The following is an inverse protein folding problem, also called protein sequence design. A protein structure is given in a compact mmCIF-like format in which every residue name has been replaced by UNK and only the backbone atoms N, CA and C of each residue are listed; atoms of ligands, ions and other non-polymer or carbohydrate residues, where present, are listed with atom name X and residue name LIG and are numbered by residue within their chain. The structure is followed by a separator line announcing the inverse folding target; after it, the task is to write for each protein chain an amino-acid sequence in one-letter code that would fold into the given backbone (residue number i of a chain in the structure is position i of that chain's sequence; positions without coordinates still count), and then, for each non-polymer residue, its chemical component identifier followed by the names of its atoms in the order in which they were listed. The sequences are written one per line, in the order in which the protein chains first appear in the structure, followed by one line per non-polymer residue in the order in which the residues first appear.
data_IF_030044923195
#
_entry.id   IF_030044923195
#
_cell.length_a   1.000
_cell.length_b   1.000
_cell.length_c   1.000
_cell.angle_alpha   90.00
_cell.angle_beta   90.00
_cell.angle_gamma   90.00
#
_symmetry.space_group_name_H-M   'P 1'
#
loop_
_entity.id
_entity.type
_entity.pdbx_description
1 polymer ?
#
# COMPACT_ATOMS: atom_id res chain seq x y z
N UNK A 1 31.23 -22.11 -12.38
CA UNK A 1 29.95 -21.01 -12.01
C UNK A 1 29.80 -21.31 -10.75
N UNK A 2 29.56 -20.03 -9.70
CA UNK A 2 29.73 -19.88 -8.53
C UNK A 2 27.53 -20.89 -8.18
N UNK A 3 27.39 -21.71 -8.14
CA UNK A 3 26.18 -22.33 -7.45
C UNK A 3 25.26 -21.10 -6.24
N UNK A 4 24.58 -20.47 -7.18
CA UNK A 4 23.26 -19.89 -6.29
C UNK A 4 23.34 -19.97 -5.15
N UNK A 5 23.83 -19.24 -3.97
CA UNK A 5 23.36 -19.25 -2.53
C UNK A 5 21.71 -19.03 -2.56
N UNK A 6 21.61 -20.00 -1.80
CA UNK A 6 20.26 -20.26 -1.22
C UNK A 6 20.03 -19.36 -0.04
N UNK A 7 19.16 -18.46 -0.21
CA UNK A 7 18.82 -17.34 0.70
C UNK A 7 18.53 -18.01 1.80
N UNK A 8 17.98 -19.30 2.24
CA UNK A 8 17.95 -20.10 3.77
C UNK A 8 19.05 -20.40 4.28
N UNK A 9 20.25 -20.88 3.32
CA UNK A 9 21.64 -21.09 3.85
C UNK A 9 22.74 -19.44 4.07
N UNK A 10 22.32 -18.85 3.44
CA UNK A 10 23.34 -17.08 3.67
C UNK A 10 22.51 -16.48 5.13
N UNK A 11 21.06 -16.72 5.29
CA UNK A 11 20.22 -16.03 6.34
C UNK A 11 21.14 -16.88 7.48
N UNK A 12 20.75 -18.36 7.62
CA UNK A 12 21.56 -19.09 8.60
C UNK A 12 22.79 -19.10 9.34
N UNK A 13 23.76 -18.74 7.90
CA UNK A 13 24.98 -18.49 7.90
C UNK A 13 25.17 -17.31 8.86
N UNK A 14 24.64 -16.10 8.29
CA UNK A 14 24.95 -15.25 8.95
C UNK A 14 24.34 -14.74 10.36
N UNK A 15 23.40 -15.52 11.12
CA UNK A 15 22.86 -16.05 12.37
C UNK A 15 21.40 -15.04 12.18
N UNK A 16 20.83 -14.73 11.29
CA UNK A 16 19.72 -13.77 10.86
C UNK A 16 18.30 -14.45 11.76
N UNK A 17 18.92 -16.38 10.85
CA UNK A 17 17.45 -17.17 11.57
C UNK A 17 17.50 -18.46 11.12
N UNK A 18 17.57 -19.61 11.75
CA UNK A 18 17.27 -20.89 11.37
C UNK A 18 17.64 -21.33 9.69
N UNK A 19 17.84 -21.96 8.94
CA UNK A 19 17.44 -22.72 7.63
C UNK A 19 15.74 -22.58 7.63
N UNK A 20 15.05 -23.63 8.94
CA UNK A 20 13.60 -23.65 8.45
C UNK A 20 12.90 -23.21 8.63
N UNK A 21 13.29 -21.61 9.37
CA UNK A 21 12.75 -20.52 9.93
C UNK A 21 13.11 -19.39 8.19
N UNK A 22 13.98 -19.84 7.88
CA UNK A 22 14.04 -18.93 6.45
C UNK A 22 13.88 -19.71 5.08
N UNK A 23 13.24 -20.85 4.97
CA UNK A 23 12.74 -21.90 4.45
C UNK A 23 11.00 -21.41 4.09
N UNK A 24 10.41 -21.12 5.51
CA UNK A 24 8.99 -20.57 5.68
C UNK A 24 8.77 -19.55 4.86
N UNK A 25 9.85 -18.29 4.57
CA UNK A 25 10.16 -17.21 3.64
C UNK A 25 9.91 -17.44 2.31
N UNK A 26 10.29 -18.57 1.81
CA UNK A 26 10.82 -19.32 0.54
C UNK A 26 9.53 -18.97 -0.66
N UNK A 27 9.66 -17.93 -1.52
CA UNK A 27 8.11 -17.90 -2.20
C UNK A 27 7.02 -16.88 -1.96
N UNK A 28 7.37 -16.34 -0.86
CA UNK A 28 6.59 -14.86 -0.51
C UNK A 28 6.91 -13.84 -1.72
N UNK A 29 5.78 -13.13 -2.02
CA UNK A 29 5.54 -12.36 -3.05
C UNK A 29 4.83 -11.38 -2.34
N UNK A 30 5.03 -9.77 -2.77
CA UNK A 30 4.30 -9.43 -2.41
C UNK A 30 2.66 -9.04 -3.46
N UNK A 31 1.93 -8.86 -1.99
CA UNK A 31 0.63 -8.92 -2.98
C UNK A 31 0.16 -7.41 -2.75
N UNK A 32 0.78 -6.45 -3.78
CA UNK A 32 0.89 -5.31 -4.78
C UNK A 32 2.12 -4.60 -4.46
N UNK A 33 1.96 -3.37 -4.29
CA UNK A 33 3.47 -2.58 -4.72
C UNK A 33 2.99 -1.16 -3.21
N UNK A 34 4.50 -0.37 -3.16
CA UNK A 34 4.25 1.09 -2.67
C UNK A 34 5.43 1.34 -3.40
N UNK A 35 5.31 2.82 -4.09
CA UNK A 35 6.13 4.09 -4.48
C UNK A 35 7.33 4.18 -3.30
N UNK A 36 8.86 4.02 -3.88
CA UNK A 36 9.98 4.55 -2.99
C UNK A 36 9.48 5.67 -2.15
N UNK A 37 9.06 6.29 -2.23
CA UNK A 37 8.67 7.70 -1.19
C UNK A 37 7.01 7.32 -0.38
N UNK A 38 6.46 6.20 -0.50
CA UNK A 38 5.31 5.55 0.09
C UNK A 38 5.66 4.77 1.47
N UNK A 39 5.68 4.99 2.78
CA UNK A 39 5.52 4.05 3.83
C UNK A 39 4.48 3.10 3.58
N UNK A 40 4.14 2.74 4.64
CA UNK A 40 2.77 1.73 5.45
C UNK A 40 2.55 0.24 5.13
N UNK A 41 1.43 -0.07 5.53
CA UNK A 41 1.05 -2.13 4.96
C UNK A 41 1.19 -2.24 4.01
N UNK A 42 2.13 -3.70 3.64
CA UNK A 42 2.26 -4.49 2.24
C UNK A 42 2.22 -5.51 2.52
N UNK A 43 1.46 -6.46 2.44
CA UNK A 43 0.80 -7.89 2.09
C UNK A 43 1.74 -8.95 1.66
N UNK A 44 2.56 -9.73 2.31
CA UNK A 44 3.59 -10.80 1.30
C UNK A 44 2.61 -12.00 1.73
N UNK A 45 2.60 -12.84 0.21
CA UNK A 45 1.86 -13.63 0.05
C UNK A 45 2.57 -15.10 -0.52
N UNK A 46 2.14 -16.47 -0.01
CA UNK A 46 2.65 -17.48 -1.21
C UNK A 46 1.42 -17.73 -1.60
N UNK A 47 -0.15 -17.29 -1.13
CA UNK A 47 -1.29 -17.76 -1.69
C UNK A 47 -1.91 -16.69 -3.16
N UNK A 48 -1.53 -16.96 -4.29
CA UNK A 48 -2.05 -16.27 -5.56
C UNK A 48 -3.53 -15.87 -5.47
N UNK A 49 -4.28 -16.69 -5.02
CA UNK A 49 -5.65 -16.37 -4.55
C UNK A 49 -5.95 -15.00 -3.84
N UNK A 50 -5.07 -14.81 -3.03
CA UNK A 50 -5.02 -13.85 -1.76
C UNK A 50 -4.15 -12.77 -2.44
N UNK A 51 -3.37 -12.76 -3.42
CA UNK A 51 -2.56 -11.77 -4.10
C UNK A 51 -3.67 -11.25 -5.19
N UNK A 52 -4.47 -11.64 -5.92
CA UNK A 52 -5.72 -11.33 -6.67
C UNK A 52 -7.02 -10.84 -6.18
N UNK A 53 -7.33 -11.62 -4.83
CA UNK A 53 -8.43 -10.94 -4.33
C UNK A 53 -7.81 -9.32 -3.90
N UNK A 54 -6.68 -9.15 -3.67
CA UNK A 54 -6.09 -7.63 -3.18
C UNK A 54 -5.91 -6.66 -3.99
N UNK A 55 -4.93 -7.44 -5.07
CA UNK A 55 -4.53 -6.23 -5.84
C UNK A 55 -5.26 -6.94 -7.48
N UNK A 56 -6.11 -7.14 -7.81
CA UNK A 56 -6.49 -7.54 -9.42
C UNK A 56 -7.20 -6.78 -9.33
N UNK A 57 -7.36 -6.62 -11.30
CA UNK A 57 -8.26 -5.46 -11.69
C UNK A 57 -9.41 -5.24 -11.17
N UNK A 58 -10.22 -6.72 -10.41
CA UNK A 58 -11.82 -6.28 -10.41
C UNK A 58 -11.73 -6.88 -8.60
N UNK A 59 -10.77 -6.50 -7.67
CA UNK A 59 -10.49 -6.30 -6.55
C UNK A 59 -11.55 -5.13 -5.73
N UNK A 60 -12.01 -5.17 -5.43
CA UNK A 60 -13.22 -4.49 -4.43
C UNK A 60 -12.38 -3.69 -3.18
N UNK A 61 -11.43 -4.31 -2.89
CA UNK A 61 -10.85 -4.26 -1.24
C UNK A 61 -10.54 -3.12 -1.32
N UNK A 62 -10.89 -2.20 -0.50
CA UNK A 62 -10.38 -0.71 -0.04
C UNK A 62 -9.09 -0.49 0.85
N UNK A 63 -8.62 0.45 0.15
CA UNK A 63 -7.36 0.49 1.08
C UNK A 63 -7.31 2.25 1.30
N UNK A 64 -6.31 2.62 2.34
CA UNK A 64 -6.30 3.79 3.22
C UNK A 64 -4.88 4.14 3.21
N UNK A 65 -5.18 5.36 2.88
CA UNK A 65 -3.94 6.49 3.00
C UNK A 65 -4.26 7.55 3.68
N UNK A 66 -3.00 7.56 4.73
CA UNK A 66 -2.84 8.95 5.03
C UNK A 66 -2.01 10.00 4.57
N UNK A 67 -2.68 11.16 3.92
CA UNK A 67 -1.50 11.63 2.98
C UNK A 67 -1.17 13.41 3.17
N UNK A 68 -0.33 12.99 3.87
CA UNK A 68 0.08 14.79 4.24
C UNK A 68 0.56 15.61 3.22
N UNK A 69 0.25 16.81 3.23
CA UNK A 69 0.03 17.66 1.65
C UNK A 69 0.47 19.05 2.27
N UNK A 70 1.18 20.00 1.36
CA UNK A 70 1.20 21.53 1.54
C UNK A 70 0.46 21.85 -0.13
N UNK A 71 0.11 23.13 0.42
CA UNK A 71 -0.93 24.13 -0.46
C UNK A 71 -2.30 24.02 0.06
N UNK A 72 -3.07 24.90 -0.58
CA UNK A 72 -4.77 25.15 -0.18
C UNK A 72 -5.97 24.29 -0.76
N UNK A 73 -6.38 23.64 -0.13
CA UNK A 73 -7.77 22.98 -1.25
C UNK A 73 -9.04 23.37 -1.12
N UNK A 74 -10.06 23.82 -2.01
CA UNK A 74 -11.18 24.29 -1.82
C UNK A 74 -11.76 23.05 -2.09
N UNK A 75 -13.16 23.17 -1.74
CA UNK A 75 -14.22 22.30 -1.42
C UNK A 75 -14.68 21.51 -3.08
N UNK A 76 -14.84 22.59 -4.41
CA UNK A 76 -14.73 22.23 -5.38
C UNK A 76 -13.39 21.64 -5.95
N UNK A 77 -12.10 21.19 -5.68
CA UNK A 77 -11.19 21.04 -5.87
C UNK A 77 -11.15 19.48 -5.02
N UNK A 78 -11.72 19.25 -3.52
CA UNK A 78 -11.85 18.11 -2.63
C UNK A 78 -12.67 17.35 -3.68
N UNK A 79 -14.03 18.23 -3.98
CA UNK A 79 -15.02 17.46 -4.98
C UNK A 79 -14.29 16.37 -6.30
N UNK A 80 -13.24 16.88 -6.49
CA UNK A 80 -12.17 16.29 -7.62
C UNK A 80 -12.31 15.41 -7.41
N UNK A 81 -11.20 15.41 -6.14
CA UNK A 81 -10.59 14.25 -5.46
C UNK A 81 -11.11 12.95 -5.42
N UNK A 82 -12.94 13.71 -5.03
CA UNK A 82 -13.65 12.32 -4.86
C UNK A 82 -14.00 11.48 -6.06
N UNK A 83 -14.06 12.42 -6.93
CA UNK A 83 -14.34 11.77 -8.50
C UNK A 83 -14.48 12.77 -9.59
N UNK A 84 -14.40 12.47 -10.63
CA UNK A 84 -14.16 13.20 -11.89
C UNK A 84 -12.89 13.71 -12.27
N UNK A 85 -11.49 13.04 -11.50
CA UNK A 85 -10.21 12.54 -12.48
C UNK A 85 -10.04 12.03 -13.45
N UNK A 86 -9.23 11.99 -14.27
CA UNK A 86 -8.94 11.31 -15.58
C UNK A 86 -7.21 11.22 -15.26
N UNK A 87 -6.61 10.14 -15.58
CA UNK A 87 -5.20 9.70 -15.65
C UNK A 87 -4.94 8.70 -16.44
N UNK A 88 -3.96 8.83 -17.61
CA UNK A 88 -3.61 8.59 -18.71
C UNK A 88 -4.68 8.18 -19.43
N UNK A 89 -5.82 9.00 -20.01
CA UNK A 89 -6.39 9.05 -20.77
C UNK A 89 -8.15 8.28 -20.06
N UNK A 90 -7.91 7.65 -18.93
CA UNK A 90 -8.84 6.85 -17.87
C UNK A 90 -9.30 7.32 -17.09
N UNK A 91 -10.49 7.49 -17.13
CA UNK A 91 -11.56 7.63 -15.86
C UNK A 91 -11.09 7.30 -14.61
N UNK A 92 -11.26 7.76 -13.61
CA UNK A 92 -10.77 7.09 -11.70
C UNK A 92 -11.76 6.76 -11.62
N UNK A 93 -11.53 5.05 -10.59
CA UNK A 93 -12.98 4.98 -10.10
C UNK A 93 -13.36 6.20 -8.82
N UNK A 94 -14.30 6.11 -8.06
CA UNK A 94 -14.83 7.07 -7.07
C UNK A 94 -13.58 6.23 -5.89
N UNK A 95 -13.49 7.70 -5.54
CA UNK A 95 -12.86 7.87 -4.21
C UNK A 95 -13.04 8.26 -3.23
N UNK A 96 -13.20 7.80 -2.05
CA UNK A 96 -13.15 8.64 -0.75
C UNK A 96 -12.26 9.39 -0.65
N UNK A 97 -12.42 11.30 -0.12
CA UNK A 97 -11.40 12.18 0.13
C UNK A 97 -11.78 12.83 1.07
N UNK A 98 -11.12 13.11 2.65
CA UNK A 98 -11.35 14.29 3.27
C UNK A 98 -10.73 14.11 4.23
N UNK A 99 -10.36 15.74 4.52
CA UNK A 99 -9.63 16.13 5.76
C UNK A 99 -9.45 15.00 6.80
N UNK A 100 -8.74 14.75 7.42
CA UNK A 100 -8.14 14.29 8.79
C UNK A 100 -7.95 15.41 9.96
N UNK A 101 -6.82 16.46 9.05
CA UNK A 101 -6.77 17.07 10.05
C UNK A 101 -6.39 18.41 9.04
N UNK A 102 -5.62 19.45 9.47
CA UNK A 102 -5.06 20.56 8.85
C UNK A 102 -4.25 20.19 7.80
N UNK A 103 -3.54 19.69 7.93
CA UNK A 103 -2.39 19.10 6.88
C UNK A 103 -2.46 17.83 6.63
N UNK A 104 -3.66 17.26 6.92
CA UNK A 104 -3.22 15.44 6.07
C UNK A 104 -5.16 15.24 5.55
N UNK A 105 -4.80 14.39 4.51
CA UNK A 105 -5.92 14.02 3.88
C UNK A 105 -5.91 12.17 4.03
N UNK A 106 -7.33 12.19 4.09
CA UNK A 106 -7.38 10.53 4.36
C UNK A 106 -8.15 10.17 2.93
N UNK A 107 -7.73 9.16 2.35
CA UNK A 107 -7.70 8.28 1.09
C UNK A 107 -8.41 7.20 1.23
N UNK A 108 -9.87 6.92 0.22
CA UNK A 108 -10.25 5.64 0.43
C UNK A 108 -10.30 5.09 -1.09
N UNK A 109 -9.22 4.23 -1.60
CA UNK A 109 -9.17 3.60 -3.17
C UNK A 109 -9.68 2.24 -3.00
N UNK A 110 -10.57 1.82 -3.89
CA UNK A 110 -10.23 0.61 -5.01
C UNK A 110 -9.46 -0.14 -5.51
N UNK A 111 -8.91 0.87 -6.16
CA UNK A 111 -7.95 0.75 -7.50
C UNK A 111 -6.33 1.48 -6.81
N UNK A 112 -5.11 1.28 -7.94
CA UNK A 112 -4.11 1.29 -7.88
C UNK A 112 -2.85 1.40 -8.51
N UNK A 113 -3.31 2.63 -9.68
CA UNK A 113 -2.60 3.61 -10.47
C UNK A 113 -1.50 3.88 -10.10
N UNK A 114 -0.56 3.77 -11.19
CA UNK A 114 0.90 3.97 -10.73
C UNK A 114 0.79 5.59 -10.33
N UNK A 115 1.20 6.02 -9.30
CA UNK A 115 1.65 7.15 -8.51
C UNK A 115 -0.11 8.00 -8.28
N UNK A 116 -1.32 7.12 -8.14
CA UNK A 116 -2.21 7.59 -8.02
C UNK A 116 -2.57 8.86 -7.41
N UNK A 117 -2.32 8.65 -5.58
CA UNK A 117 -2.86 9.62 -5.14
C UNK A 117 -2.13 10.73 -5.39
N UNK A 118 -0.89 10.60 -6.00
CA UNK A 118 0.11 11.98 -6.00
C UNK A 118 -0.56 12.46 -6.88
N UNK A 119 -0.24 11.88 -8.54
CA UNK A 119 -0.17 12.68 -9.37
C UNK A 119 -2.47 13.15 -9.44
N UNK A 120 -3.15 12.45 -8.27
CA UNK A 120 -4.69 13.03 -7.95
C UNK A 120 -4.45 14.31 -7.56
N UNK A 121 -3.29 15.01 -6.04
CA UNK A 121 -2.96 15.56 -5.42
C UNK A 121 -2.44 16.86 -6.00
N UNK A 122 -1.46 16.58 -7.22
CA UNK A 122 -1.05 17.51 -8.53
C UNK A 122 -1.56 18.12 -9.47
N UNK A 123 -2.84 17.53 -9.54
CA UNK A 123 -4.13 18.23 -10.20
C UNK A 123 -4.87 19.43 -9.86
N UNK A 124 -4.98 19.04 -8.20
CA UNK A 124 -5.62 19.86 -7.77
C UNK A 124 -4.50 21.06 -6.77
N UNK A 125 -3.11 21.31 -7.63
CA UNK A 125 -2.27 22.54 -6.69
C UNK A 125 -2.18 21.56 -4.86
N UNK A 126 -2.17 20.56 -5.15
CA UNK A 126 -1.06 20.17 -3.55
C UNK A 126 -0.20 19.15 -4.06
N UNK A 127 1.12 19.58 -3.16
CA UNK A 127 2.01 18.97 -2.75
C UNK A 127 2.06 17.76 -1.67
N UNK A 128 2.30 16.26 -1.93
CA UNK A 128 2.53 15.42 -1.10
C UNK A 128 3.48 15.59 -0.70
N UNK A 129 3.85 15.83 0.57
CA UNK A 129 4.89 15.65 1.14
C UNK A 129 5.42 13.99 2.27
N UNK A 130 4.02 13.43 2.81
CA UNK A 130 4.14 12.33 2.68
C UNK A 130 2.94 11.13 2.59
N UNK A 131 2.82 9.82 2.78
CA UNK A 131 1.60 9.31 2.15
C UNK A 131 1.80 8.00 3.03
N UNK A 132 1.35 7.31 3.61
CA UNK A 132 1.11 6.48 4.52
C UNK A 132 0.03 5.05 4.33
N UNK A 133 0.28 4.05 3.60
CA UNK A 133 -1.19 3.22 3.94
C UNK A 133 -1.43 2.58 4.78
N UNK A 134 -2.41 2.97 5.77
CA UNK A 134 -2.73 2.73 6.66
C UNK A 134 -3.53 1.37 7.04
N UNK A 135 -4.57 1.10 6.10
CA UNK A 135 -5.45 0.19 6.05
C UNK A 135 -5.84 -0.86 4.85
N UNK A 136 -5.57 -1.72 4.43
CA UNK A 136 -6.13 -2.73 3.33
C UNK A 136 -7.07 -3.65 4.28
N UNK A 137 -8.63 -3.73 3.09
CA UNK A 137 -9.36 -4.27 3.48
C UNK A 137 -10.07 -4.35 5.05
N UNK A 138 -10.32 -4.55 5.61
CA UNK A 138 -10.20 -5.04 7.65
C UNK A 138 -9.12 -5.01 8.33
N UNK A 139 -7.85 -4.85 7.44
CA UNK A 139 -6.63 -5.36 7.60
C UNK A 139 -6.01 -3.78 8.08
N UNK A 140 -5.89 -3.66 9.76
CA UNK A 140 -5.16 -2.49 10.36
C UNK A 140 -3.32 -2.69 10.46
N UNK A 141 -2.48 -1.50 9.56
CA UNK A 141 -1.36 -1.66 10.05
C UNK A 141 -1.01 -1.13 11.43
N UNK A 142 -1.85 -0.71 12.54
CA UNK A 142 -1.88 -0.29 13.80
C UNK A 142 0.04 0.39 14.59
N UNK A 143 -0.07 -0.86 15.15
CA UNK A 143 1.12 -0.29 15.96
C UNK A 143 2.86 -0.86 15.68
N UNK A 144 1.99 -1.26 14.14
CA UNK A 144 3.50 -2.54 13.57
C UNK A 144 4.45 -1.03 13.69
N UNK A 145 5.30 -0.88 13.60
CA UNK A 145 6.79 -0.22 13.41
C UNK A 145 7.38 -0.32 12.00
N UNK A 146 7.74 0.71 11.81
CA UNK A 146 8.38 0.61 10.08
C UNK A 146 9.22 -0.55 10.06
N UNK A 147 9.70 -1.12 8.92
CA UNK A 147 10.64 -2.16 8.65
C UNK A 147 10.54 -3.66 9.48
N UNK A 148 9.14 -3.54 10.57
CA UNK A 148 9.08 -4.51 10.86
C UNK A 148 7.37 -5.16 9.87
N UNK A 149 7.55 -6.76 10.34
CA UNK A 149 6.52 -7.99 9.91
C UNK A 149 5.95 -8.47 11.12
N UNK A 150 4.95 -9.20 10.68
CA UNK A 150 3.87 -10.18 11.47
C UNK A 150 2.92 -10.67 10.37
N UNK A 151 2.61 -12.11 11.08
CA UNK A 151 1.53 -13.07 10.68
C UNK A 151 0.62 -12.02 10.72
N UNK A 152 -0.36 -12.45 9.70
CA UNK A 152 -2.00 -12.09 10.16
C UNK A 152 -2.09 -12.66 11.25
N UNK A 153 -3.21 -11.81 12.29
CA UNK A 153 -4.35 -12.84 13.06
C UNK A 153 -4.93 -13.68 12.95
N UNK A 154 -4.89 -14.73 13.69
CA UNK A 154 -6.31 -15.41 13.22
C UNK A 154 -7.89 -15.01 13.50
N UNK A 155 -8.24 -14.03 13.73
CA UNK A 155 -9.34 -12.98 13.83
C UNK A 155 -9.16 -12.11 12.66
N UNK A 156 -8.53 -11.69 12.11
CA UNK A 156 -7.94 -10.86 11.10
C UNK A 156 -8.51 -11.47 9.20
N UNK A 157 -9.27 -10.72 8.27
CA UNK A 157 -9.36 -11.09 7.21
C UNK A 157 -9.29 -9.88 6.64
N UNK A 158 -8.70 -9.74 5.32
CA UNK A 158 -9.13 -8.90 4.12
C UNK A 158 -10.55 -8.53 3.84
#
# INVERSE_FOLDING_TARGET
MAEPIRLSKLMSERGLCSRRKADVLRGLAPAGRLDIDSQGLLVFTQDGRIAKHLIGADSEIEKEYLVRVAGSLDERNLARLNHGLTLDGAKLKPAKVSWQNQDQLRFILKEGKKRQIRRMCEMVGLKVLGLKRVRIGKVMLGDLPEGQWRYLREDERF
#
